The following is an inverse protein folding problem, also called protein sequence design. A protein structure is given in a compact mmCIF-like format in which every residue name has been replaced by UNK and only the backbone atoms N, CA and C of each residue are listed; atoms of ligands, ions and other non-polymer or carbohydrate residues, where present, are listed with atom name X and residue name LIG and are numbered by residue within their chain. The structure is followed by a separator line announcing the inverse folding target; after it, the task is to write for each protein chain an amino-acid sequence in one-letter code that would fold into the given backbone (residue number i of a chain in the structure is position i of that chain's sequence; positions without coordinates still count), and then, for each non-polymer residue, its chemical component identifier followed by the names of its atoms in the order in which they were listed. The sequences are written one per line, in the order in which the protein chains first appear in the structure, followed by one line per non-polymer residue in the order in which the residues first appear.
data_IF_512967763296
#
_entry.id   IF_512967763296
#
_cell.length_a   1.000
_cell.length_b   1.000
_cell.length_c   1.000
_cell.angle_alpha   90.00
_cell.angle_beta   90.00
_cell.angle_gamma   90.00
#
_symmetry.space_group_name_H-M   'P 1'
#
loop_
_entity.id
_entity.type
_entity.pdbx_description
1 polymer ?
#
# COMPACT_ATOMS: atom_id res chain seq x y z
N UNK A 1 -12.69 2.28 15.28
CA UNK A 1 -12.92 1.68 16.62
C UNK A 1 -12.09 1.17 17.59
N UNK A 2 -11.40 1.51 18.07
CA UNK A 2 -10.11 1.34 19.57
C UNK A 2 -9.08 0.60 18.88
N UNK A 3 -8.73 0.23 17.45
CA UNK A 3 -7.37 0.31 17.13
C UNK A 3 -6.80 -1.16 17.39
N UNK A 4 -7.90 -2.02 18.15
CA UNK A 4 -6.85 -3.26 18.61
C UNK A 4 -6.83 -4.33 17.33
N UNK A 5 -5.47 -5.12 17.75
CA UNK A 5 -5.10 -5.87 16.43
C UNK A 5 -5.32 -7.19 16.90
N UNK A 6 -6.00 -8.58 16.57
CA UNK A 6 -6.10 -9.76 16.83
C UNK A 6 -5.04 -10.20 15.74
N UNK A 7 -4.34 -11.38 16.00
CA UNK A 7 -3.78 -12.53 15.44
C UNK A 7 -3.79 -13.89 15.58
N UNK A 8 -4.67 -15.03 14.82
CA UNK A 8 -4.52 -16.45 15.00
C UNK A 8 -4.25 -16.86 13.80
N UNK A 9 -4.22 -18.51 13.73
CA UNK A 9 -3.64 -19.31 12.39
C UNK A 9 -1.82 -20.01 12.94
N UNK A 10 -1.65 -20.01 12.07
CA UNK A 10 -0.42 -21.08 11.87
C UNK A 10 0.82 -19.80 12.55
N UNK A 11 1.20 -20.61 13.66
CA UNK A 11 2.76 -19.55 14.41
C UNK A 11 3.88 -19.78 13.88
N UNK A 12 4.28 -20.24 12.89
CA UNK A 12 5.83 -20.89 12.26
C UNK A 12 6.45 -19.24 11.42
N UNK A 13 7.48 -18.88 11.77
CA UNK A 13 8.35 -17.68 11.79
C UNK A 13 7.88 -16.56 12.74
N UNK A 14 7.23 -16.59 13.61
CA UNK A 14 6.71 -15.39 14.42
C UNK A 14 5.55 -14.80 13.76
N UNK A 15 4.92 -15.39 12.40
CA UNK A 15 3.87 -14.58 12.18
C UNK A 15 2.96 -13.59 12.61
N UNK A 16 2.53 -14.51 13.85
CA UNK A 16 1.76 -14.07 14.41
C UNK A 16 1.55 -12.80 15.59
N UNK A 17 3.18 -12.97 15.78
CA UNK A 17 3.85 -11.73 16.55
C UNK A 17 3.30 -12.12 18.17
N UNK A 18 3.38 -12.73 18.64
CA UNK A 18 3.00 -12.99 20.07
C UNK A 18 4.18 -13.75 20.52
N UNK A 19 5.07 -13.54 20.26
CA UNK A 19 6.69 -13.84 20.89
C UNK A 19 7.29 -15.36 20.76
N UNK A 20 6.32 -16.30 20.29
CA UNK A 20 5.90 -17.44 20.17
C UNK A 20 5.77 -18.27 18.65
N UNK A 21 6.45 -19.29 18.03
CA UNK A 21 5.68 -19.73 17.48
C UNK A 21 4.40 -21.04 17.35
N UNK A 22 3.92 -21.09 18.48
CA UNK A 22 2.71 -21.50 18.89
C UNK A 22 1.41 -21.17 17.61
N UNK A 23 0.72 -22.08 17.67
CA UNK A 23 -0.21 -22.40 16.53
C UNK A 23 -1.78 -21.15 17.48
N UNK A 24 -1.94 -20.81 17.30
CA UNK A 24 -3.19 -19.94 17.54
C UNK A 24 -4.53 -20.04 17.16
N UNK A 25 -5.39 -21.14 18.08
CA UNK A 25 -6.81 -21.66 16.69
C UNK A 25 -7.98 -20.25 16.99
N UNK A 26 -7.82 -19.32 17.98
CA UNK A 26 -8.72 -18.93 17.73
C UNK A 26 -8.11 -16.74 18.31
N UNK A 27 -8.92 -15.65 18.02
CA UNK A 27 -8.33 -14.56 17.79
C UNK A 27 -7.87 -14.33 19.34
N UNK A 28 -6.73 -13.69 19.15
CA UNK A 28 -5.54 -13.71 20.07
C UNK A 28 -5.07 -11.96 20.22
N UNK A 29 -5.00 -11.57 21.85
CA UNK A 29 -5.14 -10.04 21.43
C UNK A 29 -3.71 -10.37 21.07
N UNK A 30 -3.34 -9.09 20.44
CA UNK A 30 -1.37 -8.65 19.81
C UNK A 30 -1.16 -8.14 20.60
N UNK A 31 -0.67 -7.85 21.89
CA UNK A 31 -0.23 -7.48 23.34
C UNK A 31 0.62 -6.16 23.00
N UNK A 32 1.32 -6.68 21.86
CA UNK A 32 2.60 -5.58 21.55
C UNK A 32 1.87 -4.29 20.47
N UNK A 33 1.14 -4.03 20.25
CA UNK A 33 0.12 -3.43 20.03
C UNK A 33 -1.04 -2.78 20.89
N UNK A 34 -1.25 -3.23 21.86
CA UNK A 34 -1.79 -2.79 23.26
C UNK A 34 -1.90 -1.35 23.06
N UNK A 35 -2.68 0.03 23.34
CA UNK A 35 -2.65 1.00 23.75
C UNK A 35 -2.03 1.78 22.53
N UNK A 36 -1.77 1.43 21.30
CA UNK A 36 -1.43 1.85 19.82
C UNK A 36 -2.73 1.40 19.19
N UNK A 37 -3.30 3.27 18.73
CA UNK A 37 -4.52 2.84 17.79
C UNK A 37 -4.15 2.33 16.14
N UNK A 38 -4.01 1.32 15.93
CA UNK A 38 -3.48 1.19 14.64
C UNK A 38 -5.09 1.11 13.78
N UNK A 39 -5.09 1.96 12.51
CA UNK A 39 -5.50 2.39 11.36
C UNK A 39 -5.40 1.22 9.90
N UNK A 40 -4.03 0.46 10.01
CA UNK A 40 -4.06 -0.04 8.92
C UNK A 40 -3.15 -1.01 9.23
N UNK A 41 -3.00 -2.58 8.57
CA UNK A 41 -2.70 -3.71 8.53
C UNK A 41 -2.42 -4.80 7.17
N UNK A 42 -1.25 -4.65 7.01
CA UNK A 42 -0.80 -5.24 5.37
C UNK A 42 0.03 -6.61 5.90
N UNK A 43 0.05 -7.57 5.69
CA UNK A 43 0.48 -9.04 5.46
C UNK A 43 1.25 -8.85 3.81
N UNK A 44 2.46 -10.01 4.27
CA UNK A 44 3.00 -10.35 3.72
C UNK A 44 3.18 -11.74 3.67
N UNK A 45 3.83 -12.73 2.80
CA UNK A 45 3.92 -14.40 3.19
C UNK A 45 3.92 -14.75 4.45
N UNK A 46 4.97 -13.88 5.54
CA UNK A 46 5.22 -14.47 6.85
C UNK A 46 5.68 -13.20 7.57
N UNK A 47 5.27 -12.25 7.48
CA UNK A 47 5.85 -10.68 7.78
C UNK A 47 4.71 -9.70 7.55
N UNK A 48 4.37 -8.79 9.06
CA UNK A 48 3.46 -7.89 8.87
C UNK A 48 3.79 -6.50 8.73
N UNK A 49 3.18 -5.54 8.84
CA UNK A 49 3.23 -3.81 9.14
C UNK A 49 1.76 -3.78 9.93
N UNK A 50 2.11 -2.75 10.53
CA UNK A 50 0.96 -2.16 10.82
C UNK A 50 1.45 -0.21 11.26
N UNK A 51 0.27 0.13 10.77
CA UNK A 51 0.25 1.71 10.74
C UNK A 51 -0.51 2.29 11.99
N UNK A 52 -0.39 3.20 12.76
CA UNK A 52 -0.78 3.92 13.82
C UNK A 52 -1.84 5.90 13.53
N UNK A 53 -2.16 5.71 14.00
CA UNK A 53 -2.81 6.78 13.68
C UNK A 53 -1.82 7.41 14.20
N UNK A 54 -0.94 7.76 14.96
CA UNK A 54 0.43 8.53 15.07
C UNK A 54 1.47 8.69 14.15
N UNK A 55 1.02 7.76 12.93
CA UNK A 55 1.97 7.75 11.78
C UNK A 55 3.26 6.44 11.89
N UNK A 56 2.87 6.14 13.73
CA UNK A 56 4.01 5.35 13.41
C UNK A 56 4.05 3.69 13.01
N UNK A 57 5.15 3.12 11.97
CA UNK A 57 4.93 1.87 11.65
C UNK A 57 5.81 0.41 12.35
N UNK A 58 5.01 -0.54 12.98
CA UNK A 58 5.32 -1.55 13.22
C UNK A 58 5.56 -2.65 12.52
N UNK A 59 6.31 -3.64 12.82
CA UNK A 59 6.69 -4.84 12.15
C UNK A 59 7.37 -5.75 12.88
N UNK A 60 6.85 -6.65 12.47
CA UNK A 60 6.88 -8.82 13.30
C UNK A 60 6.78 -9.35 11.80
N UNK A 61 7.70 -10.41 12.74
CA UNK A 61 7.61 -11.55 11.68
C UNK A 61 8.67 -12.65 11.16
N UNK A 62 8.65 -12.74 10.08
CA UNK A 62 9.82 -13.86 9.36
C UNK A 62 10.84 -12.32 8.72
N UNK A 63 11.80 -12.75 8.88
CA UNK A 63 13.30 -11.87 8.47
C UNK A 63 14.06 -12.63 7.17
N UNK A 64 13.75 -13.98 6.87
CA UNK A 64 14.79 -13.96 5.85
C UNK A 64 15.58 -13.57 4.94
N UNK A 65 14.65 -12.41 4.25
CA UNK A 65 14.94 -11.67 3.58
C UNK A 65 15.45 -10.28 3.78
N UNK A 66 15.80 -10.23 5.21
CA UNK A 66 15.77 -8.66 5.64
C UNK A 66 14.54 -7.84 5.14
N UNK A 67 13.02 -8.60 5.39
CA UNK A 67 11.98 -7.67 5.54
C UNK A 67 11.63 -6.31 6.46
N UNK A 68 12.97 -7.33 7.71
CA UNK A 68 12.70 -6.32 8.77
C UNK A 68 14.36 -4.95 8.55
N UNK A 69 14.56 -3.95 8.49
CA UNK A 69 15.73 -3.42 8.72
C UNK A 69 16.45 -2.92 9.87
N UNK A 70 15.81 -2.89 10.97
CA UNK A 70 16.09 -2.76 12.38
C UNK A 70 16.46 -4.05 12.87
N UNK A 71 16.65 -4.99 12.77
CA UNK A 71 16.94 -6.29 13.57
C UNK A 71 18.01 -7.08 12.61
N UNK A 72 19.07 -7.96 13.32
CA UNK A 72 20.05 -9.02 12.23
C UNK A 72 19.91 -10.67 12.64
N UNK A 73 18.03 -10.31 13.29
CA UNK A 73 17.76 -11.93 13.63
C UNK A 73 17.10 -12.03 12.46
N UNK A 74 16.64 -13.65 11.74
CA UNK A 74 16.09 -14.02 11.11
C UNK A 74 14.09 -14.24 11.20
N UNK A 75 14.31 -13.68 12.63
CA UNK A 75 12.53 -13.82 12.76
C UNK A 75 12.69 -11.76 13.91
N UNK A 76 11.48 -11.37 13.78
CA UNK A 76 11.01 -10.21 14.82
C UNK A 76 9.80 -11.10 15.71
N UNK A 77 9.78 -11.48 16.64
CA UNK A 77 8.57 -12.12 17.21
C UNK A 77 7.92 -11.30 17.49
N UNK A 78 8.18 -10.18 18.17
CA UNK A 78 6.67 -9.07 18.24
C UNK A 78 6.66 -7.62 17.45
N UNK A 79 5.85 -6.69 17.89
CA UNK A 79 5.05 -5.72 16.98
C UNK A 79 6.55 -5.14 17.52
N UNK A 80 7.59 -4.32 16.59
CA UNK A 80 8.35 -3.37 17.09
C UNK A 80 8.29 -1.99 16.04
N UNK A 81 8.13 -0.91 16.46
CA UNK A 81 8.17 0.48 15.98
C UNK A 81 9.25 0.61 14.82
N UNK A 82 9.76 0.72 13.76
CA UNK A 82 10.78 0.99 13.15
C UNK A 82 11.38 2.07 12.80
N UNK A 83 12.32 2.58 13.54
CA UNK A 83 13.11 3.82 13.78
C UNK A 83 13.28 4.50 12.63
N UNK A 84 12.77 6.03 12.48
CA UNK A 84 13.41 6.92 11.87
C UNK A 84 11.77 7.16 10.67
N UNK A 85 11.19 5.96 10.52
CA UNK A 85 10.06 6.85 10.21
C UNK A 85 8.66 7.28 11.02
N UNK A 86 8.92 7.56 12.11
CA UNK A 86 8.12 8.44 13.11
C UNK A 86 8.27 9.99 12.52
N UNK A 87 8.96 10.67 12.14
CA UNK A 87 8.98 11.71 11.39
C UNK A 87 8.90 12.23 10.01
N UNK A 88 8.28 10.91 9.54
CA UNK A 88 8.53 11.02 7.64
C UNK A 88 6.27 10.75 7.84
N UNK A 89 5.89 11.24 8.55
CA UNK A 89 4.18 11.24 8.51
C UNK A 89 3.61 9.89 7.47
N UNK A 90 3.86 8.77 7.71
CA UNK A 90 3.91 7.78 7.23
C UNK A 90 2.29 7.52 7.00
N UNK A 91 1.15 7.41 5.80
CA UNK A 91 -0.19 7.45 5.30
C UNK A 91 -0.70 6.10 5.14
N UNK A 92 0.59 5.53 4.19
CA UNK A 92 -0.18 3.76 4.02
C UNK A 92 1.38 3.41 3.66
N UNK A 93 0.72 2.27 3.81
CA UNK A 93 1.72 0.98 3.75
C UNK A 93 1.69 -0.56 3.12
N UNK A 94 2.35 -1.05 2.34
CA UNK A 94 1.83 -2.13 1.40
C UNK A 94 3.11 -3.31 1.94
N UNK A 95 2.81 -4.54 1.43
CA UNK A 95 3.85 -5.92 1.67
C UNK A 95 4.08 -6.53 0.57
N UNK A 96 4.86 -6.72 0.36
CA UNK A 96 5.09 -8.09 -0.92
C UNK A 96 5.51 -9.61 -0.38
N UNK A 97 5.80 -10.29 -1.00
CA UNK A 97 6.04 -11.93 -0.24
C UNK A 97 7.31 -11.73 0.54
N UNK A 98 7.98 -10.50 0.20
CA UNK A 98 10.17 -10.06 1.04
C UNK A 98 9.89 -9.09 0.88
N UNK A 99 9.10 -8.11 0.85
CA UNK A 99 9.01 -6.68 0.19
C UNK A 99 8.34 -6.07 1.37
N UNK A 100 8.51 -4.78 2.06
CA UNK A 100 7.96 -3.95 2.76
C UNK A 100 7.65 -2.73 2.29
N UNK A 101 6.79 -1.63 2.02
CA UNK A 101 6.70 -0.66 1.49
C UNK A 101 6.00 0.55 2.14
N UNK A 102 6.50 1.62 2.71
CA UNK A 102 6.00 2.56 3.55
C UNK A 102 6.08 4.00 2.40
N UNK A 103 4.60 4.40 2.38
CA UNK A 103 4.96 6.21 2.04
C UNK A 103 4.20 6.96 2.52
N UNK A 104 4.78 8.66 2.85
CA UNK A 104 4.24 9.65 3.59
C UNK A 104 3.08 10.32 2.36
N UNK A 105 2.21 11.27 2.92
CA UNK A 105 1.56 12.11 1.88
C UNK A 105 1.80 13.15 2.49
N UNK A 106 2.93 13.38 0.81
CA UNK A 106 3.82 14.41 0.54
C UNK A 106 2.60 15.58 -0.07
N UNK A 107 2.03 16.94 1.41
CA UNK A 107 1.53 17.88 0.88
C UNK A 107 1.82 18.68 -0.05
N UNK A 108 3.00 18.87 -1.21
CA UNK A 108 3.12 19.26 -2.17
C UNK A 108 2.32 18.38 -3.36
N UNK A 109 1.21 18.30 -3.90
CA UNK A 109 1.08 17.76 -4.85
C UNK A 109 1.54 18.17 -6.19
N UNK A 110 2.91 17.63 -6.97
CA UNK A 110 3.37 17.86 -7.81
C UNK A 110 3.47 16.47 -8.62
N UNK A 111 2.25 16.02 -9.15
CA UNK A 111 2.52 14.96 -9.62
C UNK A 111 3.79 14.97 -10.94
N UNK A 112 4.73 14.02 -10.22
CA UNK A 112 5.65 13.36 -11.25
C UNK A 112 5.46 13.02 -12.68
N UNK A 113 6.28 13.22 -13.50
CA UNK A 113 5.47 12.62 -14.80
C UNK A 113 5.87 11.49 -14.79
N UNK A 114 6.19 10.60 -14.10
CA UNK A 114 6.16 9.40 -13.84
C UNK A 114 6.11 8.76 -12.65
N UNK A 115 4.67 8.09 -12.27
CA UNK A 115 4.38 7.86 -10.72
C UNK A 115 3.64 6.20 -11.40
N UNK A 116 3.97 5.38 -10.42
CA UNK A 116 3.51 4.30 -10.66
C UNK A 116 1.63 4.48 -9.58
N UNK A 117 0.43 4.27 -10.53
CA UNK A 117 -0.61 4.50 -9.92
C UNK A 117 -1.92 3.06 -9.75
N UNK A 118 -2.43 3.21 -9.25
CA UNK A 118 -3.54 2.23 -9.36
C UNK A 118 -4.40 2.56 -9.53
N UNK A 119 -4.79 1.97 -10.64
CA UNK A 119 -6.31 2.60 -11.12
C UNK A 119 -7.29 0.84 -10.54
N UNK A 120 -8.36 2.07 -9.55
CA UNK A 120 -9.63 0.66 -9.41
C UNK A 120 -10.38 0.74 -10.30
N UNK A 121 -10.50 -0.10 -11.02
CA UNK A 121 -11.54 -0.29 -12.21
C UNK A 121 -13.24 -0.91 -11.79
N UNK A 122 -13.68 0.57 -11.85
CA UNK A 122 -15.43 0.31 -11.37
C UNK A 122 -16.09 1.64 -12.02
N UNK A 123 -17.38 1.21 -11.34
CA UNK A 123 -18.11 1.83 -13.44
C UNK A 123 -17.83 3.70 -12.58
N UNK A 124 -17.48 3.90 -11.90
CA UNK A 124 -16.94 5.83 -11.66
C UNK A 124 -15.46 5.90 -12.91
N UNK A 125 -14.57 5.20 -12.57
CA UNK A 125 -13.67 4.67 -13.49
C UNK A 125 -13.81 4.76 -14.70
N UNK A 126 -14.70 4.24 -15.34
CA UNK A 126 -15.52 4.18 -16.89
C UNK A 126 -16.12 5.19 -17.07
N UNK A 127 -16.83 6.12 -16.53
CA UNK A 127 -17.27 7.23 -16.16
C UNK A 127 -16.17 8.56 -16.75
N UNK A 128 -15.55 8.74 -16.11
CA UNK A 128 -14.69 9.45 -15.94
C UNK A 128 -13.24 9.12 -17.30
N UNK A 129 -13.04 7.41 -17.59
CA UNK A 129 -12.43 7.47 -18.56
C UNK A 129 -13.19 8.00 -20.28
N UNK A 130 -14.46 8.00 -19.96
CA UNK A 130 -15.22 8.55 -21.36
C UNK A 130 -15.60 9.69 -21.42
N UNK A 131 -15.69 10.49 -19.69
CA UNK A 131 -15.31 12.17 -19.76
C UNK A 131 -14.02 12.58 -20.47
N UNK A 132 -12.91 11.94 -20.27
CA UNK A 132 -11.93 12.36 -20.84
C UNK A 132 -11.85 12.31 -22.02
N UNK A 133 -12.49 11.32 -22.43
CA UNK A 133 -12.04 10.72 -24.41
C UNK A 133 -13.09 11.69 -25.06
N UNK A 134 -14.24 12.20 -24.59
CA UNK A 134 -14.98 13.30 -25.12
C UNK A 134 -13.77 14.57 -24.91
N UNK A 135 -14.08 14.94 -23.85
CA UNK A 135 -12.82 16.07 -23.71
C UNK A 135 -11.74 16.19 -24.87
N UNK A 136 -10.99 14.77 -25.10
CA UNK A 136 -9.85 14.88 -26.08
C UNK A 136 -10.07 15.13 -27.28
N UNK A 137 -11.32 14.56 -27.59
CA UNK A 137 -11.76 14.38 -29.54
C UNK A 137 -12.60 15.46 -29.54
N UNK A 138 -12.92 16.59 -28.14
CA UNK A 138 -13.54 17.89 -28.61
C UNK A 138 -13.21 18.92 -29.64
N UNK A 139 -13.58 19.19 -30.86
CA UNK A 139 -13.35 20.03 -31.89
C UNK A 139 -12.64 19.10 -32.53
N UNK A 140 -12.75 18.02 -32.86
CA UNK A 140 -11.85 16.95 -33.93
C UNK A 140 -12.88 16.53 -34.82
N UNK A 141 -12.75 17.28 -36.06
CA UNK A 141 -13.78 16.78 -37.36
C UNK A 141 -12.93 16.03 -38.22
N UNK A 142 -11.60 15.95 -38.15
CA UNK A 142 -11.17 14.68 -39.20
C UNK A 142 -10.90 15.62 -40.06
N UNK A 143 -11.22 16.87 -40.63
CA UNK A 143 -10.90 17.68 -42.21
C UNK A 143 -9.83 18.87 -41.68
N UNK A 144 -9.84 19.80 -40.99
CA UNK A 144 -8.82 20.39 -40.55
C UNK A 144 -7.47 19.60 -39.42
N UNK A 145 -7.62 18.79 -38.78
CA UNK A 145 -7.22 18.71 -37.37
C UNK A 145 -6.52 17.43 -37.68
N UNK A 146 -6.54 17.02 -38.97
CA UNK A 146 -5.03 15.65 -39.36
C UNK A 146 -3.86 15.95 -40.33
N UNK A 147 -3.03 15.43 -39.19
CA UNK A 147 -2.58 14.07 -38.14
C UNK A 147 -3.64 15.26 -36.74
N UNK A 148 -4.00 14.53 -36.34
CA UNK A 148 -4.39 14.70 -34.94
C UNK A 148 -3.18 15.57 -33.90
N UNK A 149 -3.36 16.85 -32.83
CA UNK A 149 -2.13 17.22 -32.17
C UNK A 149 -1.62 15.69 -31.68
N UNK A 150 -0.26 15.45 -31.05
CA UNK A 150 0.45 14.44 -30.38
C UNK A 150 0.03 14.01 -28.71
N UNK A 151 -0.64 15.26 -28.63
CA UNK A 151 -1.17 15.02 -27.00
C UNK A 151 -2.43 14.82 -26.84
N UNK A 152 -3.16 14.94 -27.66
CA UNK A 152 -4.24 14.61 -28.08
C UNK A 152 -4.82 12.77 -28.65
N UNK A 153 -3.74 12.55 -29.25
CA UNK A 153 -3.65 11.27 -29.81
C UNK A 153 -2.99 10.12 -28.72
N UNK A 154 -1.88 10.94 -27.96
CA UNK A 154 -1.16 10.01 -26.81
C UNK A 154 -2.62 9.75 -25.73
N UNK A 155 -2.99 10.98 -25.44
CA UNK A 155 -3.92 10.55 -24.45
C UNK A 155 -5.37 9.98 -24.71
N UNK A 156 -5.98 9.58 -26.07
CA UNK A 156 -6.35 8.96 -26.37
C UNK A 156 -6.26 7.34 -26.26
N UNK A 157 -5.19 7.20 -26.93
CA UNK A 157 -4.60 5.54 -27.22
C UNK A 157 -4.55 5.03 -25.43
N UNK A 158 -4.05 6.40 -24.69
CA UNK A 158 -3.08 5.85 -23.48
C UNK A 158 -4.97 5.59 -22.67
N UNK A 159 -6.07 6.31 -22.80
CA UNK A 159 -7.21 6.11 -22.09
C UNK A 159 -7.78 4.67 -22.99
N UNK A 160 -7.65 4.84 -24.10
CA UNK A 160 -8.38 2.88 -24.90
C UNK A 160 -6.86 1.87 -24.04
N UNK A 161 -6.00 1.95 -24.00
CA UNK A 161 -5.32 1.06 -23.48
C UNK A 161 -5.87 0.55 -22.17
N UNK A 162 -5.92 1.40 -21.33
CA UNK A 162 -6.39 1.08 -20.01
C UNK A 162 -7.88 0.28 -19.92
N UNK A 163 -8.41 0.49 -21.32
CA UNK A 163 -10.29 -0.35 -21.44
C UNK A 163 -10.14 -1.96 -22.24
N UNK A 164 -8.53 -2.26 -22.25
CA UNK A 164 -8.28 -3.57 -23.18
C UNK A 164 -7.93 -4.47 -21.76
#
# INVERSE_FOLDING_TARGET
KDGQVYSWGKGDNQRLGHGTEEHVRYPKLLEGLQGKKVIDIVVGSTHCLALTEDSDVYSWGSNDQCQHFDTLRITKPEPTALPGLDSKHIVGIACGPAQSFAWSSCSEWSIGLRVPFVVDVCSMTFEQLDLLLRQVTEGMDGSSDWPPPQEKECMAVATLNLLR
#
